data_IF_037187006974
#
_entry.id   IF_037187006974
#
_cell.length_a   1.000
_cell.length_b   1.000
_cell.length_c   1.000
_cell.angle_alpha   90.00
_cell.angle_beta   90.00
_cell.angle_gamma   90.00
#
_symmetry.space_group_name_H-M   'P 1'
#
loop_
_entity.id
_entity.type
_entity.pdbx_description
1 polymer ?
#
# COMPACT_ATOMS: atom_id res chain seq x y z
N UNK A 1 75.95 -54.71 52.83
CA UNK A 1 75.83 -55.86 52.74
C UNK A 1 75.12 -56.63 51.66
N UNK A 2 75.36 -56.85 50.57
CA UNK A 2 75.18 -57.09 49.19
C UNK A 2 74.95 -58.76 49.25
N UNK A 3 73.74 -59.46 50.21
CA UNK A 3 73.30 -60.70 50.50
C UNK A 3 72.83 -60.69 48.49
N UNK A 4 73.75 -61.40 47.67
CA UNK A 4 72.99 -61.84 46.37
C UNK A 4 72.59 -63.34 46.66
N UNK A 5 71.08 -63.53 46.66
CA UNK A 5 69.99 -64.60 47.23
C UNK A 5 70.49 -64.68 45.61
N UNK A 6 71.06 -65.67 45.20
CA UNK A 6 71.11 -66.61 43.82
C UNK A 6 69.35 -67.48 43.76
N UNK A 7 68.89 -66.93 42.58
CA UNK A 7 67.89 -67.74 41.94
C UNK A 7 67.98 -68.44 41.77
N UNK A 8 66.78 -69.79 42.41
CA UNK A 8 67.38 -71.07 41.78
C UNK A 8 66.19 -70.97 40.64
N UNK A 9 67.23 -71.22 39.40
CA UNK A 9 66.42 -71.37 38.44
C UNK A 9 66.70 -72.64 37.75
N UNK A 10 66.35 -73.72 39.18
CA UNK A 10 65.77 -75.44 38.61
C UNK A 10 64.49 -75.36 38.29
N UNK A 11 64.34 -75.55 36.79
CA UNK A 11 63.08 -75.95 36.44
C UNK A 11 62.47 -77.40 36.96
N UNK A 12 61.52 -76.69 37.71
CA UNK A 12 60.10 -77.77 38.91
C UNK A 12 59.16 -78.35 38.08
N UNK A 13 58.79 -79.36 37.37
CA UNK A 13 57.73 -79.31 36.18
C UNK A 13 56.57 -79.55 37.09
N UNK A 14 56.14 -79.44 38.45
CA UNK A 14 55.50 -79.70 39.36
C UNK A 14 54.65 -78.01 39.24
N UNK A 15 55.85 -77.06 39.42
CA UNK A 15 55.08 -75.97 39.35
C UNK A 15 54.66 -75.68 38.21
N UNK A 16 55.36 -75.73 36.97
CA UNK A 16 54.51 -75.67 35.58
C UNK A 16 53.38 -76.40 35.61
N UNK A 17 53.00 -77.23 36.04
CA UNK A 17 51.83 -77.81 35.66
C UNK A 17 50.63 -77.03 36.51
N UNK A 18 51.46 -76.72 37.88
CA UNK A 18 50.11 -75.80 39.15
C UNK A 18 50.16 -74.66 37.93
N UNK A 19 50.76 -73.94 37.39
CA UNK A 19 50.69 -72.96 36.62
C UNK A 19 49.71 -72.81 35.29
N UNK A 20 49.76 -74.69 34.94
CA UNK A 20 48.92 -74.91 33.34
C UNK A 20 48.01 -74.78 33.91
N UNK A 21 47.34 -75.52 34.79
CA UNK A 21 46.33 -75.75 35.82
C UNK A 21 45.64 -74.62 36.06
N UNK A 22 46.09 -73.37 36.87
CA UNK A 22 45.62 -72.05 37.19
C UNK A 22 44.85 -71.35 35.81
N UNK A 23 45.96 -71.42 34.81
CA UNK A 23 45.69 -71.17 33.26
C UNK A 23 44.50 -71.33 32.71
N UNK A 24 44.57 -72.89 33.13
CA UNK A 24 43.47 -73.52 32.34
C UNK A 24 41.84 -73.27 33.46
N UNK A 25 42.19 -73.68 34.30
CA UNK A 25 40.93 -73.10 35.29
C UNK A 25 40.51 -71.82 35.93
N UNK A 26 40.99 -70.76 35.35
CA UNK A 26 41.11 -69.37 35.28
C UNK A 26 40.68 -68.70 36.88
N UNK A 27 41.15 -69.72 37.60
CA UNK A 27 41.63 -68.98 39.36
C UNK A 27 42.31 -68.24 39.78
N UNK A 28 42.14 -67.08 38.94
CA UNK A 28 42.84 -65.85 39.07
C UNK A 28 43.20 -65.84 41.09
N UNK A 29 44.13 -65.12 41.88
CA UNK A 29 44.27 -64.73 42.71
C UNK A 29 43.40 -63.92 43.56
N UNK A 30 42.67 -64.13 44.62
CA UNK A 30 40.83 -63.63 45.27
C UNK A 30 41.36 -62.53 45.84
N UNK A 31 42.64 -61.91 45.96
CA UNK A 31 42.79 -61.04 47.12
C UNK A 31 42.58 -59.70 46.54
N UNK A 32 42.34 -59.70 45.26
CA UNK A 32 41.79 -58.77 44.50
C UNK A 32 40.79 -58.15 43.35
N UNK A 33 39.69 -57.48 44.05
CA UNK A 33 38.48 -57.55 43.03
C UNK A 33 39.04 -57.11 41.67
N UNK A 34 38.05 -57.38 41.16
CA UNK A 34 38.49 -56.65 39.36
C UNK A 34 37.94 -55.49 39.54
N UNK A 35 38.99 -54.48 38.99
CA UNK A 35 38.68 -52.79 39.28
C UNK A 35 37.59 -52.98 38.36
N UNK A 36 36.74 -52.38 38.26
CA UNK A 36 35.81 -51.61 37.63
C UNK A 36 36.00 -50.77 36.41
N UNK A 37 36.79 -50.81 35.36
CA UNK A 37 37.48 -49.84 34.94
C UNK A 37 36.31 -48.57 34.34
N UNK A 38 35.03 -49.04 34.02
CA UNK A 38 33.73 -48.19 33.54
C UNK A 38 33.35 -47.54 35.02
N UNK A 39 33.66 -47.44 35.72
CA UNK A 39 33.11 -46.79 37.11
C UNK A 39 34.28 -45.34 37.52
N UNK A 40 35.53 -45.73 37.26
CA UNK A 40 36.96 -45.22 37.23
C UNK A 40 37.15 -44.03 36.73
N UNK A 41 36.98 -44.84 34.90
CA UNK A 41 36.46 -43.99 33.90
C UNK A 41 35.86 -43.01 34.37
N UNK A 42 34.54 -43.28 34.54
CA UNK A 42 33.02 -41.94 34.83
C UNK A 42 33.71 -41.40 35.60
N UNK A 43 33.90 -41.72 36.43
CA UNK A 43 35.10 -40.96 37.88
C UNK A 43 35.61 -39.93 37.26
N UNK A 44 36.37 -39.59 36.15
CA UNK A 44 37.89 -39.46 35.89
C UNK A 44 37.09 -38.31 34.90
N UNK A 45 36.01 -39.14 33.94
CA UNK A 45 35.72 -37.93 32.85
C UNK A 45 34.50 -36.67 34.09
N UNK A 46 33.77 -37.10 34.90
CA UNK A 46 33.53 -36.32 35.78
C UNK A 46 34.40 -35.31 36.28
N UNK A 47 35.20 -35.49 36.77
CA UNK A 47 36.25 -34.98 37.02
C UNK A 47 36.85 -34.01 36.52
N UNK A 48 37.18 -33.92 34.82
CA UNK A 48 37.46 -33.58 34.18
C UNK A 48 36.32 -32.28 33.91
N UNK A 49 35.39 -32.44 33.89
CA UNK A 49 34.25 -31.65 33.64
C UNK A 49 33.85 -30.81 34.78
N UNK A 50 34.09 -31.04 36.10
CA UNK A 50 34.12 -30.49 37.35
C UNK A 50 35.48 -29.05 37.04
N UNK A 51 36.66 -29.65 36.91
CA UNK A 51 37.86 -28.72 36.45
C UNK A 51 38.02 -27.90 35.28
N UNK A 52 37.05 -28.34 34.36
CA UNK A 52 36.66 -27.49 33.04
C UNK A 52 35.90 -26.27 33.69
N UNK A 53 34.28 -26.73 33.75
CA UNK A 53 33.72 -26.01 34.45
C UNK A 53 34.15 -24.95 35.36
N UNK A 54 35.28 -25.22 36.05
CA UNK A 54 36.29 -24.36 37.25
C UNK A 54 36.69 -23.32 36.48
N UNK A 55 37.40 -23.85 35.67
CA UNK A 55 38.15 -23.17 34.29
C UNK A 55 37.45 -22.18 33.90
N UNK A 56 36.34 -22.24 33.03
CA UNK A 56 35.68 -21.54 32.54
C UNK A 56 35.02 -19.94 33.91
N UNK A 57 34.55 -21.00 34.92
CA UNK A 57 34.45 -19.70 35.98
C UNK A 57 35.43 -19.05 36.41
N UNK A 58 36.82 -19.37 36.51
CA UNK A 58 38.16 -18.64 36.38
C UNK A 58 37.97 -17.49 35.16
N UNK A 59 37.78 -18.02 34.04
CA UNK A 59 37.99 -17.52 32.74
C UNK A 59 37.15 -16.12 33.29
N UNK A 60 35.65 -16.39 33.83
CA UNK A 60 34.37 -15.45 33.43
C UNK A 60 34.77 -14.37 34.81
N UNK A 61 35.18 -14.64 35.96
CA UNK A 61 35.31 -14.13 36.90
C UNK A 61 36.91 -13.06 36.63
N UNK A 62 37.22 -13.53 35.97
CA UNK A 62 38.99 -12.84 35.63
C UNK A 62 38.30 -11.60 34.43
N UNK A 63 37.01 -12.07 33.65
CA UNK A 63 36.34 -11.25 32.51
C UNK A 63 35.66 -9.98 33.70
N UNK A 64 35.35 -10.22 34.27
CA UNK A 64 34.09 -9.40 35.17
C UNK A 64 35.23 -9.07 36.12
N UNK A 65 36.26 -9.17 36.57
CA UNK A 65 37.23 -8.64 37.42
C UNK A 65 37.89 -7.61 36.36
N UNK A 66 38.14 -7.76 35.22
CA UNK A 66 38.65 -6.82 34.47
C UNK A 66 37.35 -5.79 34.32
N UNK A 67 36.51 -6.63 33.47
CA UNK A 67 35.22 -5.29 33.04
C UNK A 67 35.19 -3.98 34.15
N UNK A 68 34.92 -4.35 35.68
CA UNK A 68 34.98 -3.52 36.60
C UNK A 68 36.10 -2.65 36.85
N UNK A 69 37.49 -3.04 36.62
CA UNK A 69 38.58 -2.52 36.77
C UNK A 69 38.46 -1.15 35.58
N UNK A 70 37.69 -1.79 34.58
CA UNK A 70 37.69 -0.71 33.19
C UNK A 70 37.10 0.23 33.82
N UNK A 71 35.87 -0.52 33.99
CA UNK A 71 34.51 0.78 34.24
C UNK A 71 34.59 2.22 35.59
N UNK A 72 35.78 1.12 36.75
CA UNK A 72 36.19 2.42 37.72
C UNK A 72 36.78 3.10 36.74
N UNK A 73 38.04 2.89 36.17
CA UNK A 73 38.50 3.72 35.39
C UNK A 73 37.91 4.80 34.83
N UNK A 74 37.14 4.33 33.88
CA UNK A 74 35.95 5.35 33.07
C UNK A 74 35.13 6.37 33.95
N UNK A 75 34.84 5.67 34.98
CA UNK A 75 34.22 6.55 36.14
C UNK A 75 34.98 7.81 36.43
N UNK A 76 35.81 7.44 36.78
CA UNK A 76 37.12 8.04 37.99
C UNK A 76 37.25 9.30 36.04
N UNK A 77 37.75 8.77 34.93
CA UNK A 77 38.54 9.61 33.99
C UNK A 77 37.11 10.82 33.18
N UNK A 78 36.14 10.28 33.64
CA UNK A 78 34.70 10.94 33.19
C UNK A 78 34.82 12.51 34.47
N UNK A 79 35.00 12.26 35.70
CA UNK A 79 35.45 13.32 36.64
C UNK A 79 36.24 14.49 35.98
N UNK A 80 37.61 13.89 35.17
CA UNK A 80 38.43 15.09 34.52
C UNK A 80 38.39 15.38 33.32
N UNK A 81 36.49 15.29 32.94
CA UNK A 81 36.74 15.21 31.06
C UNK A 81 36.64 16.95 30.69
N UNK A 82 37.72 17.40 29.46
CA UNK A 82 37.35 18.06 29.17
C UNK A 82 37.31 19.57 28.82
N UNK A 83 36.68 19.98 29.91
CA UNK A 83 36.81 21.97 30.24
C UNK A 83 38.21 22.22 30.90
N UNK A 84 39.38 21.22 31.14
CA UNK A 84 40.39 21.87 31.78
C UNK A 84 41.29 21.48 30.19
N UNK A 85 42.13 22.57 30.15
CA UNK A 85 43.10 22.63 29.14
C UNK A 85 44.17 21.73 28.81
N UNK A 86 44.50 20.55 30.18
CA UNK A 86 45.75 19.99 30.61
C UNK A 86 44.82 18.50 31.28
N UNK A 87 44.05 18.37 30.31
CA UNK A 87 43.06 17.24 31.35
C UNK A 87 43.89 15.97 30.67
N UNK A 88 44.04 16.12 29.62
CA UNK A 88 45.20 14.78 29.66
C UNK A 88 46.72 14.50 30.16
N UNK A 89 47.18 15.74 30.55
CA UNK A 89 48.31 15.55 31.22
C UNK A 89 48.32 15.11 32.55
N UNK A 90 46.67 15.44 33.28
CA UNK A 90 46.17 14.99 34.61
C UNK A 90 45.92 14.21 34.63
N UNK A 91 45.20 13.52 33.43
CA UNK A 91 44.50 11.84 33.57
C UNK A 91 45.96 10.97 33.45
N UNK A 92 47.09 11.07 32.42
CA UNK A 92 48.27 10.87 32.34
C UNK A 92 49.24 10.43 33.54
N UNK A 93 49.44 11.62 34.26
CA UNK A 93 50.16 11.37 35.53
C UNK A 93 49.02 10.61 36.77
N UNK A 94 47.86 10.78 36.93
CA UNK A 94 46.81 9.96 37.39
C UNK A 94 47.30 8.34 36.84
N UNK A 95 46.94 8.10 36.28
CA UNK A 95 47.56 6.56 35.69
C UNK A 95 48.96 6.47 35.65
N UNK A 96 49.99 7.15 36.01
CA UNK A 96 51.20 6.64 36.50
C UNK A 96 51.24 5.98 37.97
N UNK A 97 50.48 7.07 38.38
CA UNK A 97 50.12 6.74 40.38
C UNK A 97 49.63 5.27 40.83
N UNK A 98 48.69 5.33 39.55
CA UNK A 98 48.09 4.03 40.03
C UNK A 98 48.37 2.82 39.44
N UNK A 99 49.20 3.17 38.08
CA UNK A 99 50.04 1.66 37.56
C UNK A 99 51.99 2.13 37.55
N UNK A 100 52.17 2.38 39.40
CA UNK A 100 53.92 2.50 39.27
C UNK A 100 54.28 1.27 38.53
N UNK A 101 54.19 0.06 38.00
CA UNK A 101 55.09 -0.98 37.69
C UNK A 101 54.69 -0.59 36.18
N UNK A 102 54.16 0.13 34.98
CA UNK A 102 53.88 0.34 33.79
C UNK A 102 54.88 1.74 33.28
N UNK A 103 55.55 1.46 32.02
CA UNK A 103 56.80 1.98 31.61
C UNK A 103 55.23 2.84 30.88
N UNK A 104 55.88 4.48 31.03
CA UNK A 104 54.75 5.51 30.31
C UNK A 104 54.72 4.86 28.74
N UNK A 105 55.77 4.12 28.11
CA UNK A 105 55.16 4.08 26.60
C UNK A 105 53.94 2.92 26.16
N UNK A 106 53.78 1.97 27.85
CA UNK A 106 52.71 1.17 27.56
C UNK A 106 51.11 1.99 28.18
N UNK A 107 51.74 2.73 28.81
CA UNK A 107 50.30 3.73 28.98
C UNK A 107 49.93 4.23 27.97
N UNK A 108 50.61 5.19 26.81
CA UNK A 108 50.62 5.87 25.88
C UNK A 108 49.73 4.74 24.82
N UNK A 109 50.51 3.40 24.54
CA UNK A 109 50.12 2.22 23.74
C UNK A 109 48.50 1.87 23.99
N UNK A 110 48.39 1.58 25.15
CA UNK A 110 47.00 1.55 26.26
C UNK A 110 45.96 3.34 25.43
N UNK A 111 46.26 3.56 26.31
CA UNK A 111 45.61 5.00 25.59
C UNK A 111 45.37 5.42 24.29
N UNK A 112 45.81 4.72 22.84
CA UNK A 112 45.95 4.33 21.60
C UNK A 112 44.46 3.28 21.45
N UNK A 113 44.93 2.36 21.81
CA UNK A 113 44.27 1.09 21.89
C UNK A 113 42.23 1.23 22.57
N UNK A 114 42.49 2.42 23.67
CA UNK A 114 41.71 2.78 24.61
C UNK A 114 40.66 4.10 23.40
N UNK A 115 41.52 4.94 22.21
CA UNK A 115 41.05 5.79 21.91
C UNK A 115 40.46 4.96 20.44
N UNK A 116 41.04 3.98 20.02
CA UNK A 116 40.41 3.35 18.94
C UNK A 116 39.42 2.78 19.30
N UNK A 117 39.22 2.05 20.11
CA UNK A 117 38.27 1.39 20.81
C UNK A 117 37.03 2.51 21.03
N UNK A 118 36.76 3.88 21.63
CA UNK A 118 36.30 4.73 21.90
C UNK A 118 35.38 5.04 20.43
N UNK A 119 36.39 5.37 19.69
CA UNK A 119 35.96 5.59 18.11
C UNK A 119 35.04 4.61 17.40
N UNK A 120 35.88 3.12 17.35
CA UNK A 120 34.80 2.31 16.71
C UNK A 120 33.44 2.51 17.66
N UNK A 121 33.06 2.48 18.97
CA UNK A 121 32.30 2.42 19.31
C UNK A 121 31.04 3.84 19.25
N UNK A 122 31.47 4.80 19.35
CA UNK A 122 30.89 6.15 18.52
C UNK A 122 30.73 5.58 16.90
N UNK A 123 31.56 4.97 15.99
CA UNK A 123 31.01 4.60 14.47
C UNK A 123 29.88 3.85 14.86
N UNK A 124 29.98 2.19 15.46
CA UNK A 124 28.61 1.64 15.70
C UNK A 124 27.58 2.16 16.28
N UNK A 125 27.74 2.96 16.75
CA UNK A 125 26.03 3.60 17.48
C UNK A 125 25.83 4.81 16.23
N UNK A 126 26.59 5.15 15.83
CA UNK A 126 26.30 6.22 14.52
C UNK A 126 25.70 5.53 13.38
N UNK A 127 26.07 4.19 13.10
CA UNK A 127 25.48 3.16 12.16
C UNK A 127 24.73 2.48 12.45
N UNK A 128 24.04 1.84 13.61
CA UNK A 128 23.29 1.42 14.65
C UNK A 128 22.06 2.47 13.82
N UNK A 129 22.23 3.61 14.59
CA UNK A 129 20.96 4.84 14.26
C UNK A 129 20.66 5.17 12.97
N UNK A 130 21.83 5.02 11.96
CA UNK A 130 21.21 5.42 10.48
C UNK A 130 20.53 4.17 10.52
N UNK A 131 20.83 2.93 10.28
CA UNK A 131 20.05 1.62 9.76
C UNK A 131 18.62 1.79 10.79
N UNK A 132 18.77 2.19 11.78
CA UNK A 132 17.23 2.42 12.08
C UNK A 132 16.45 3.29 11.72
N UNK A 133 17.09 4.73 11.50
CA UNK A 133 16.29 5.70 10.57
C UNK A 133 15.75 5.02 9.41
N UNK A 134 17.02 4.25 8.69
CA UNK A 134 16.52 4.45 7.15
C UNK A 134 15.86 2.84 6.65
N UNK A 135 15.82 1.55 8.05
CA UNK A 135 14.77 0.95 8.18
C UNK A 135 13.45 1.31 8.60
N UNK A 136 12.78 2.43 9.31
CA UNK A 136 11.68 3.53 9.70
C UNK A 136 11.17 4.01 8.69
N UNK A 137 12.20 4.64 7.88
CA UNK A 137 11.66 5.55 6.61
C UNK A 137 11.39 4.12 5.22
N UNK A 138 12.07 2.86 5.11
CA UNK A 138 11.51 2.26 4.38
C UNK A 138 10.22 1.46 5.00
N UNK A 139 10.26 1.35 6.17
CA UNK A 139 8.86 0.70 6.40
C UNK A 139 7.65 1.27 6.02
N UNK A 140 7.76 3.27 6.51
CA UNK A 140 7.12 4.81 6.54
C UNK A 140 6.80 4.38 4.98
N UNK A 141 7.53 4.59 4.25
CA UNK A 141 7.38 4.54 2.40
C UNK A 141 6.55 3.10 2.15
N UNK A 142 6.62 2.08 2.23
CA UNK A 142 6.10 0.91 1.99
C UNK A 142 4.56 1.24 2.63
N UNK A 143 4.55 0.81 3.56
CA UNK A 143 3.08 1.00 4.02
C UNK A 143 2.45 3.10 3.29
N UNK A 144 2.78 3.85 2.86
CA UNK A 144 2.35 4.37 2.38
C UNK A 144 2.03 4.09 0.89
N UNK A 145 2.72 3.47 0.11
CA UNK A 145 2.65 2.98 -1.62
C UNK A 145 1.41 1.64 -1.13
N UNK A 146 1.41 1.26 -0.09
CA UNK A 146 0.19 -0.04 0.19
C UNK A 146 -1.10 0.57 0.33
N UNK A 147 -1.31 2.04 1.14
CA UNK A 147 -2.41 3.05 1.05
C UNK A 147 -2.75 3.26 0.10
N UNK A 148 -1.51 3.80 -0.85
CA UNK A 148 -2.03 4.55 -2.22
C UNK A 148 -2.63 3.42 -2.94
N UNK A 149 -2.07 2.23 -3.25
CA UNK A 149 -2.73 1.33 -3.77
C UNK A 149 -3.84 0.43 -3.97
N UNK A 150 -3.98 0.76 -1.77
CA UNK A 150 -5.24 0.16 -1.66
C UNK A 150 -6.34 1.04 -1.80
N UNK A 151 -6.44 2.24 -1.77
CA UNK A 151 -7.06 3.63 -2.30
C UNK A 151 -7.28 3.56 -3.43
N UNK A 152 -6.88 3.70 -4.36
CA UNK A 152 -6.96 3.54 -5.86
C UNK A 152 -7.56 2.25 -6.15
N UNK A 153 -7.56 1.05 -5.46
CA UNK A 153 -8.55 -0.27 -6.10
C UNK A 153 -9.85 -0.03 -5.39
N UNK A 154 -9.97 0.42 -3.84
CA UNK A 154 -11.53 1.05 -3.92
C UNK A 154 -11.92 2.59 -4.59
N UNK A 155 -11.44 3.17 -5.39
CA UNK A 155 -11.83 3.64 -6.65
C UNK A 155 -12.00 3.31 -7.71
N UNK A 156 -11.03 2.36 -8.24
CA UNK A 156 -11.57 1.58 -9.14
C UNK A 156 -13.01 0.40 -8.97
N UNK A 157 -13.14 0.20 -7.84
CA UNK A 157 -14.27 -0.60 -7.52
C UNK A 157 -15.80 0.25 -7.80
N UNK A 158 -15.83 1.38 -7.44
CA UNK A 158 -16.91 2.48 -7.45
C UNK A 158 -16.89 2.24 -9.00
N UNK A 159 -16.16 2.65 -9.59
CA UNK A 159 -15.82 3.50 -11.19
C UNK A 159 -16.70 1.84 -11.61
N UNK A 160 -16.32 0.95 -11.31
CA UNK A 160 -16.81 -0.80 -11.69
C UNK A 160 -18.49 -0.84 -11.37
N UNK A 161 -18.95 -0.12 -10.35
CA UNK A 161 -20.07 -0.41 -9.88
C UNK A 161 -21.06 0.36 -10.96
N UNK A 162 -20.05 2.15 -11.03
CA UNK A 162 -21.14 2.84 -11.92
C UNK A 162 -20.99 2.46 -13.60
N UNK A 163 -20.16 1.99 -13.68
CA UNK A 163 -19.92 1.48 -15.35
C UNK A 163 -21.05 0.38 -15.33
N UNK A 164 -21.51 -0.74 -14.29
CA UNK A 164 -22.51 -1.39 -14.25
C UNK A 164 -23.79 -0.89 -14.65
N UNK A 165 -23.76 0.47 -13.36
CA UNK A 165 -25.01 0.77 -13.21
C UNK A 165 -25.23 1.57 -14.56
N UNK A 166 -24.53 2.44 -15.24
CA UNK A 166 -24.67 3.27 -16.34
C UNK A 166 -25.52 2.02 -17.68
N UNK A 167 -24.28 1.08 -17.85
CA UNK A 167 -24.82 -0.43 -18.53
C UNK A 167 -26.15 -0.10 -18.08
N UNK A 168 -26.59 -0.57 -17.36
CA UNK A 168 -27.96 -0.67 -16.67
C UNK A 168 -29.39 -0.20 -17.05
N UNK A 169 -29.01 1.31 -17.33
CA UNK A 169 -29.97 2.51 -17.29
C UNK A 169 -30.13 2.17 -18.63
N UNK A 170 -28.30 1.80 -19.27
CA UNK A 170 -28.74 2.10 -21.38
C UNK A 170 -29.40 1.07 -21.68
N UNK A 171 -29.49 -0.08 -21.30
CA UNK A 171 -30.36 -1.20 -21.38
C UNK A 171 -31.86 -1.12 -21.48
N UNK A 172 -32.13 -0.51 -19.80
CA UNK A 172 -34.04 0.20 -19.92
C UNK A 172 -34.05 1.23 -20.75
N UNK A 173 -33.27 2.07 -20.73
CA UNK A 173 -33.66 3.05 -22.10
C UNK A 173 -34.10 2.70 -23.75
N UNK A 174 -32.87 1.72 -24.22
CA UNK A 174 -33.11 1.14 -25.01
C UNK A 174 -34.31 0.30 -25.41
N UNK A 175 -34.65 -0.65 -24.13
CA UNK A 175 -35.77 -1.18 -24.37
C UNK A 175 -37.22 -0.40 -23.94
N UNK A 176 -36.87 0.89 -23.50
CA UNK A 176 -37.99 2.21 -23.44
C UNK A 176 -38.44 2.53 -25.11
N UNK A 177 -36.90 2.66 -25.56
CA UNK A 177 -37.10 3.19 -26.85
C UNK A 177 -37.43 2.42 -28.25
N UNK A 178 -37.23 1.12 -28.19
CA UNK A 178 -37.66 0.03 -28.78
C UNK A 178 -39.53 0.21 -29.12
N UNK A 179 -39.76 -0.12 -27.22
CA UNK A 179 -41.13 -0.03 -27.47
C UNK A 179 -42.00 0.68 -27.83
N UNK A 180 -41.29 2.38 -27.67
CA UNK A 180 -41.61 3.96 -28.37
C UNK A 180 -42.02 3.63 -29.94
N UNK A 181 -40.81 3.46 -30.19
CA UNK A 181 -41.01 2.94 -32.02
C UNK A 181 -42.04 2.24 -32.14
N UNK A 182 -42.10 0.94 -31.58
CA UNK A 182 -43.06 -0.06 -32.16
C UNK A 182 -44.41 0.47 -31.95
N UNK A 183 -44.90 1.30 -30.84
CA UNK A 183 -46.22 1.89 -30.61
C UNK A 183 -46.26 2.92 -31.69
N UNK A 184 -45.51 3.35 -32.52
CA UNK A 184 -45.28 4.83 -32.66
C UNK A 184 -45.88 4.00 -34.54
N UNK A 185 -44.84 2.98 -34.66
CA UNK A 185 -45.14 2.32 -36.12
C UNK A 185 -46.36 1.73 -35.87
N UNK A 186 -47.26 1.23 -34.83
CA UNK A 186 -48.47 0.90 -35.10
C UNK A 186 -49.78 1.78 -34.64
N UNK A 187 -49.35 3.58 -34.07
CA UNK A 187 -50.03 4.28 -34.62
C UNK A 187 -50.02 4.88 -35.50
N UNK A 188 -48.85 4.74 -36.43
CA UNK A 188 -48.85 4.95 -38.06
C UNK A 188 -49.50 4.28 -38.61
N UNK A 189 -49.48 3.06 -38.66
CA UNK A 189 -50.38 1.69 -39.80
C UNK A 189 -51.87 2.00 -39.57
N UNK A 190 -52.24 2.29 -37.99
CA UNK A 190 -53.61 2.43 -37.94
C UNK A 190 -54.37 4.12 -38.41
N UNK A 191 -53.57 4.85 -37.89
CA UNK A 191 -53.68 6.25 -39.04
C UNK A 191 -53.76 6.12 -40.40
N UNK A 192 -52.86 5.33 -40.94
CA UNK A 192 -53.03 4.90 -42.44
C UNK A 192 -54.17 4.08 -43.09
N UNK A 193 -54.55 2.91 -42.17
CA UNK A 193 -55.65 2.16 -42.36
C UNK A 193 -57.32 3.07 -42.30
N UNK A 194 -56.88 3.90 -41.08
CA UNK A 194 -57.59 4.88 -41.20
C UNK A 194 -58.20 5.44 -42.27
N UNK A 195 -57.64 6.69 -42.77
CA UNK A 195 -57.43 7.58 -44.18
C UNK A 195 -57.43 6.56 -45.41
N UNK A 196 -57.58 5.37 -45.46
CA UNK A 196 -57.60 4.55 -46.37
C UNK A 196 -58.65 4.18 -46.43
N UNK A 197 -59.50 3.44 -45.38
CA UNK A 197 -61.13 3.44 -45.15
C UNK A 197 -61.96 4.32 -45.25
N UNK A 198 -61.23 5.83 -45.12
CA UNK A 198 -61.95 7.04 -45.34
C UNK A 198 -61.87 7.24 -46.60
N UNK A 199 -61.05 7.43 -47.51
CA UNK A 199 -60.87 7.04 -49.09
C UNK A 199 -62.07 6.40 -49.85
N UNK A 200 -62.17 5.26 -49.11
CA UNK A 200 -63.13 4.38 -49.70
C UNK A 200 -64.52 4.07 -49.26
N UNK A 201 -64.88 5.10 -48.05
CA UNK A 201 -66.28 5.40 -47.76
C UNK A 201 -66.68 6.64 -48.58
N UNK A 202 -65.67 7.94 -48.79
CA UNK A 202 -65.70 8.50 -50.25
C UNK A 202 -66.34 8.56 -50.90
N UNK A 203 -65.60 7.36 -52.04
CA UNK A 203 -65.86 6.92 -53.08
C UNK A 203 -67.18 6.06 -53.10
N UNK A 204 -67.94 5.67 -52.45
CA UNK A 204 -69.17 4.67 -51.91
C UNK A 204 -70.16 5.67 -51.80
N UNK A 205 -70.79 7.00 -51.89
CA UNK A 205 -71.84 7.61 -51.51
C UNK A 205 -71.61 8.59 -52.87
N UNK A 206 -72.29 8.64 -54.02
CA UNK A 206 -73.23 9.26 -54.96
C UNK A 206 -73.68 7.95 -56.01
N UNK A 207 -75.28 8.03 -55.68
CA UNK A 207 -76.33 7.76 -56.91
C UNK A 207 -77.56 8.12 -55.91
N UNK A 208 -78.26 9.36 -56.70
CA UNK A 208 -79.42 9.27 -56.24
C UNK A 208 -80.12 9.60 -57.54
N UNK A 209 -81.37 8.72 -57.57
CA UNK A 209 -82.63 8.65 -57.86
C UNK A 209 -82.77 7.21 -58.93
N UNK A 210 -83.96 7.27 -59.01
CA UNK A 210 -85.40 7.54 -58.98
C UNK A 210 -86.28 6.58 -59.08
N UNK A 211 -87.73 5.76 -58.64
CA UNK A 211 -88.09 5.38 -59.00
C UNK A 211 -89.22 3.92 -57.90
N UNK A 212 -90.37 4.24 -58.38
CA UNK A 212 -91.92 4.01 -57.88
C UNK A 212 -91.82 2.52 -57.67
N UNK A 213 -92.58 1.69 -57.21
CA UNK A 213 -93.67 1.97 -56.45
C UNK A 213 -94.47 0.17 -55.98
N UNK A 214 -94.99 0.87 -54.69
CA UNK A 214 -95.91 -0.28 -54.27
C UNK A 214 -96.43 -1.51 -53.93
N UNK A 215 -96.30 -2.10 -52.90
CA UNK A 215 -96.50 -3.63 -52.90
C UNK A 215 -96.17 -4.22 -51.03
N UNK A 216 -96.97 -3.83 -50.03
CA UNK A 216 -96.10 -4.14 -48.95
C UNK A 216 -96.81 -5.69 -48.96
N UNK A 217 -95.08 -6.43 -48.55
CA UNK A 217 -95.41 -7.85 -48.26
C UNK A 217 -94.55 -8.22 -46.92
N UNK A 218 -94.66 -8.59 -46.30
CA UNK A 218 -93.55 -9.33 -44.96
C UNK A 218 -92.47 -10.20 -45.17
N UNK A 219 -91.81 -9.71 -44.35
CA UNK A 219 -90.28 -10.28 -43.95
C UNK A 219 -89.25 -10.51 -44.59
N UNK A 220 -88.26 -10.49 -44.59
CA UNK A 220 -86.71 -10.45 -44.23
C UNK A 220 -85.16 -9.78 -45.42
N UNK A 221 -84.95 -9.07 -43.80
CA UNK A 221 -83.29 -8.66 -44.49
C UNK A 221 -82.70 -8.14 -43.05
N UNK A 222 -82.94 -9.10 -42.06
CA UNK A 222 -81.70 -8.99 -40.77
C UNK A 222 -80.80 -9.33 -40.98
N UNK A 223 -79.72 -8.75 -41.88
CA UNK A 223 -78.55 -8.77 -42.23
C UNK A 223 -77.88 -7.81 -41.83
N UNK A 224 -77.94 -6.65 -42.49
CA UNK A 224 -77.30 -5.36 -42.13
C UNK A 224 -77.28 -4.05 -40.90
N UNK A 225 -78.92 -3.93 -40.93
CA UNK A 225 -78.52 -3.51 -39.27
C UNK A 225 -78.14 -3.83 -38.41
N UNK A 226 -77.91 -5.24 -37.98
CA UNK A 226 -77.39 -5.83 -36.95
C UNK A 226 -75.69 -5.58 -37.17
N UNK A 227 -75.19 -5.56 -38.00
CA UNK A 227 -73.41 -5.46 -37.93
C UNK A 227 -73.60 -4.02 -37.90
N UNK A 228 -74.19 -2.92 -37.96
CA UNK A 228 -73.76 -1.52 -37.66
C UNK A 228 -74.09 -1.21 -36.15
N UNK A 229 -75.57 -1.60 -35.85
CA UNK A 229 -75.63 -1.56 -34.17
C UNK A 229 -74.69 -2.23 -33.16
N UNK A 230 -74.20 -3.46 -33.98
CA UNK A 230 -72.73 -4.54 -33.25
C UNK A 230 -71.68 -3.83 -33.74
N UNK A 231 -71.14 -2.58 -34.49
CA UNK A 231 -70.35 -1.91 -34.75
C UNK A 231 -70.26 -0.79 -33.76
N UNK A 232 -71.32 -0.12 -33.77
CA UNK A 232 -71.10 1.03 -32.98
C UNK A 232 -71.20 0.90 -31.66
N UNK A 233 -72.11 -0.45 -31.42
CA UNK A 233 -72.00 -1.12 -29.51
C UNK A 233 -70.34 -1.61 -29.18
N UNK A 234 -69.15 -2.36 -30.21
CA UNK A 234 -67.99 -2.73 -29.86
C UNK A 234 -67.39 -1.31 -29.94
N UNK A 235 -67.09 -0.63 -30.94
CA UNK A 235 -66.43 0.39 -29.85
C UNK A 235 -67.06 1.53 -28.80
N UNK A 236 -68.04 1.75 -28.77
CA UNK A 236 -68.81 2.05 -27.56
C UNK A 236 -67.80 1.15 -26.04
N UNK A 237 -67.83 -0.32 -26.03
CA UNK A 237 -67.65 -1.26 -24.94
C UNK A 237 -66.39 -1.20 -25.29
N UNK A 238 -65.12 -1.03 -26.10
CA UNK A 238 -63.93 -0.96 -26.40
C UNK A 238 -63.15 0.58 -25.57
N UNK A 239 -63.90 1.82 -26.03
CA UNK A 239 -63.70 2.94 -25.28
C UNK A 239 -63.86 2.71 -23.94
N UNK A 240 -65.36 2.28 -23.65
CA UNK A 240 -65.27 2.21 -21.81
C UNK A 240 -64.64 1.50 -21.33
N UNK A 241 -64.04 0.47 -22.05
CA UNK A 241 -62.66 -0.43 -21.47
C UNK A 241 -61.14 0.31 -21.35
N UNK A 242 -61.54 1.10 -22.24
CA UNK A 242 -59.97 1.94 -22.11
C UNK A 242 -60.28 3.27 -21.40
N UNK A 243 -61.27 3.91 -21.36
CA UNK A 243 -61.52 4.42 -20.37
C UNK A 243 -61.66 4.26 -18.74
N UNK A 244 -62.28 3.10 -18.41
CA UNK A 244 -62.14 2.29 -17.78
C UNK A 244 -60.66 1.77 -16.97
N UNK A 245 -59.88 1.24 -18.08
CA UNK A 245 -58.85 1.08 -17.27
C UNK A 245 -57.93 2.11 -17.40
N UNK A 246 -57.95 3.34 -18.17
CA UNK A 246 -57.11 4.80 -17.40
C UNK A 246 -57.76 4.87 -16.60
N UNK A 247 -59.14 5.37 -15.91
CA UNK A 247 -59.69 5.67 -14.83
C UNK A 247 -58.83 5.24 -13.66
N UNK A 248 -58.91 3.34 -13.79
CA UNK A 248 -58.37 2.50 -12.90
C UNK A 248 -56.92 2.56 -12.83
N UNK A 249 -56.37 3.09 -13.81
CA UNK A 249 -54.89 3.61 -13.69
C UNK A 249 -54.35 4.74 -13.69
N UNK A 250 -55.23 5.71 -13.53
CA UNK A 250 -54.98 7.03 -12.92
C UNK A 250 -54.85 7.50 -11.77
N UNK A 251 -53.65 7.42 -11.52
CA UNK A 251 -53.00 8.10 -10.44
C UNK A 251 -53.62 9.31 -10.10
N UNK A 252 -54.81 9.47 -9.43
CA UNK A 252 -55.28 10.72 -8.98
C UNK A 252 -54.09 11.30 -7.56
N UNK A 253 -53.37 12.34 -8.02
CA UNK A 253 -52.74 12.95 -7.10
C UNK A 253 -53.47 13.59 -6.17
N UNK A 254 -53.46 14.00 -5.22
CA UNK A 254 -54.13 15.02 -4.72
C UNK A 254 -53.36 16.38 -5.06
N UNK A 255 -54.04 17.40 -5.93
CA UNK A 255 -52.94 18.67 -5.57
C UNK A 255 -51.92 19.20 -4.45
N UNK A 256 -51.06 18.85 -4.63
CA UNK A 256 -50.28 19.46 -3.33
C UNK A 256 -49.64 20.98 -3.87
N UNK A 257 -50.59 22.18 -3.17
CA UNK A 257 -49.85 23.47 -3.96
C UNK A 257 -48.52 23.56 -3.42
N UNK A 258 -47.68 23.21 -2.28
CA UNK A 258 -46.62 23.43 -2.04
C UNK A 258 -45.47 23.32 -3.10
N UNK A 259 -45.73 21.84 -4.06
CA UNK A 259 -45.08 20.73 -5.39
C UNK A 259 -45.29 22.06 -6.26
N UNK A 260 -46.56 22.90 -6.48
CA UNK A 260 -46.82 24.02 -7.51
C UNK A 260 -46.42 24.77 -7.43
N UNK A 261 -45.82 25.23 -5.98
CA UNK A 261 -45.40 26.97 -5.72
C UNK A 261 -43.74 26.40 -5.75
N UNK A 262 -43.22 25.23 -5.54
CA UNK A 262 -41.93 25.25 -5.60
C UNK A 262 -41.04 25.60 -6.83
N UNK A 263 -40.19 25.58 -6.73
CA UNK A 263 -38.88 25.72 -7.92
C UNK A 263 -38.94 24.40 -8.45
N UNK A 264 -38.83 23.87 -9.68
CA UNK A 264 -38.90 22.96 -10.60
C UNK A 264 -36.99 22.61 -10.12
N UNK A 265 -36.74 21.09 -10.12
CA UNK A 265 -35.57 20.48 -9.81
C UNK A 265 -34.60 21.11 -10.81
N UNK A 266 -34.89 21.29 -12.30
CA UNK A 266 -34.16 22.08 -13.10
C UNK A 266 -33.94 23.53 -13.11
N UNK A 267 -34.73 24.24 -12.55
CA UNK A 267 -34.44 25.60 -12.13
C UNK A 267 -33.47 25.22 -10.65
N UNK A 268 -33.94 24.96 -9.47
CA UNK A 268 -32.88 24.76 -8.50
C UNK A 268 -31.25 24.37 -8.66
N UNK A 269 -30.97 23.10 -10.05
CA UNK A 269 -30.04 22.68 -10.43
C UNK A 269 -29.17 23.89 -11.40
N UNK A 270 -30.03 24.81 -11.96
CA UNK A 270 -29.24 25.51 -12.33
C UNK A 270 -28.68 26.71 -11.43
N UNK A 271 -29.41 27.44 -10.04
CA UNK A 271 -29.30 28.73 -9.51
C UNK A 271 -28.71 27.74 -8.28
N UNK A 272 -27.94 26.00 -8.34
CA UNK A 272 -27.11 25.60 -7.57
C UNK A 272 -25.77 26.39 -7.19
N UNK A 273 -25.22 27.45 -6.20
CA UNK A 273 -24.51 27.84 -6.34
C UNK A 273 -23.75 26.59 -5.52
N UNK A 274 -23.12 25.61 -6.01
CA UNK A 274 -22.05 24.33 -5.97
C UNK A 274 -20.87 25.57 -6.53
N UNK A 275 -19.77 25.50 -5.34
CA UNK A 275 -18.62 26.29 -6.47
C UNK A 275 -17.83 25.25 -7.38
N UNK A 276 -18.52 25.64 -8.34
CA UNK A 276 -17.65 25.27 -9.70
C UNK A 276 -17.04 24.44 -10.13
N UNK A 277 -16.77 22.95 -9.75
CA UNK A 277 -15.83 22.25 -10.49
C UNK A 277 -15.62 22.02 -11.91
N UNK A 278 -16.21 23.21 -12.88
CA UNK A 278 -15.81 23.50 -14.13
C UNK A 278 -14.58 23.73 -14.32
N UNK A 279 -13.87 24.11 -13.57
CA UNK A 279 -12.24 24.42 -13.23
C UNK A 279 -11.33 23.21 -13.65
N UNK A 280 -11.78 22.54 -13.25
CA UNK A 280 -10.62 21.19 -13.31
C UNK A 280 -10.73 20.62 -15.18
N UNK A 281 -9.19 20.87 -15.61
CA UNK A 281 -8.94 20.62 -16.75
C UNK A 281 -9.17 19.27 -17.38
N UNK A 282 -10.08 19.19 -18.62
CA UNK A 282 -10.43 17.73 -19.11
C UNK A 282 -9.13 16.51 -19.13
N UNK A 283 -7.92 17.37 -19.41
CA UNK A 283 -7.03 16.76 -19.48
C UNK A 283 -5.89 17.02 -18.30
N UNK A 284 -4.89 16.05 -18.39
CA UNK A 284 -3.84 16.55 -16.98
C UNK A 284 -3.16 17.38 -18.19
N UNK A 285 -2.90 18.87 -17.77
CA UNK A 285 -1.90 19.85 -18.54
C UNK A 285 -0.63 19.71 -18.13
N UNK A 286 0.15 18.73 -18.99
CA UNK A 286 1.64 18.38 -18.73
C UNK A 286 2.22 20.04 -19.19
N UNK A 287 2.40 20.79 -17.85
CA UNK A 287 3.17 22.24 -17.70
C UNK A 287 4.42 22.17 -16.95
N UNK A 288 5.05 23.04 -16.92
CA UNK A 288 6.26 23.29 -16.36
C UNK A 288 5.47 22.96 -14.82
N UNK A 289 6.22 22.52 -13.95
CA UNK A 289 5.91 22.78 -12.08
C UNK A 289 5.72 23.95 -12.22
N UNK A 290 5.06 24.62 -10.25
CA UNK A 290 5.86 25.64 -10.27
C UNK A 290 7.35 25.56 -9.65
N UNK A 291 8.08 24.33 -8.97
CA UNK A 291 9.04 23.74 -8.99
C UNK A 291 9.90 24.14 -9.74
N UNK A 292 9.87 23.37 -10.98
CA UNK A 292 10.45 23.44 -12.39
C UNK A 292 10.36 25.14 -13.29
N UNK A 293 9.48 26.30 -12.53
CA UNK A 293 9.38 27.31 -12.80
C UNK A 293 10.38 27.93 -12.41
N UNK A 294 10.58 27.96 -10.82
CA UNK A 294 11.16 28.21 -9.90
C UNK A 294 12.76 28.39 -10.35
N UNK A 295 12.95 26.57 -10.76
CA UNK A 295 14.68 26.24 -10.95
C UNK A 295 15.46 27.58 -11.77
N UNK A 296 14.26 28.48 -12.30
CA UNK A 296 15.40 29.46 -13.44
C UNK A 296 15.44 30.37 -12.43
N UNK A 297 17.40 30.80 -11.82
CA UNK A 297 17.56 32.02 -11.46
C UNK A 297 16.72 33.01 -11.55
N UNK A 298 16.70 33.46 -12.70
CA UNK A 298 16.55 34.62 -13.54
C UNK A 298 14.52 34.90 -12.92
N UNK A 299 13.77 34.03 -13.03
CA UNK A 299 12.21 33.89 -12.32
C UNK A 299 12.57 34.29 -11.25
N UNK A 300 13.66 33.44 -10.06
CA UNK A 300 13.58 33.86 -8.68
C UNK A 300 13.35 35.37 -8.31
N UNK A 301 15.04 36.26 -8.90
CA UNK A 301 15.17 37.40 -8.77
C UNK A 301 14.17 38.10 -9.32
N UNK A 302 13.68 38.18 -10.75
CA UNK A 302 12.49 38.83 -10.89
C UNK A 302 11.00 38.82 -10.31
N UNK A 303 11.19 37.75 -9.44
CA UNK A 303 9.75 37.94 -8.03
C UNK A 303 10.21 38.48 -7.44
N UNK A 304 11.39 38.01 -6.55
CA UNK A 304 11.82 39.14 -5.56
C UNK A 304 12.00 40.51 -5.76
N UNK A 305 12.20 41.44 -7.19
CA UNK A 305 11.81 42.44 -7.62
C UNK A 305 10.64 43.01 -7.64
N UNK A 306 9.36 41.98 -7.92
CA UNK A 306 8.72 42.46 -7.91
C UNK A 306 7.74 42.47 -6.18
N UNK A 307 7.96 41.52 -6.22
CA UNK A 307 7.44 41.75 -4.66
C UNK A 307 8.07 42.75 -3.65
N UNK A 308 9.52 43.67 -4.05
CA UNK A 308 10.21 44.21 -3.33
C UNK A 308 9.65 45.63 -4.36
N UNK A 309 8.52 46.00 -4.88
CA UNK A 309 8.43 46.64 -6.15
C UNK A 309 8.91 47.37 -7.06
N UNK A 310 10.33 46.92 -7.21
CA UNK A 310 11.76 47.70 -7.40
C UNK A 310 11.77 46.86 -9.28
N UNK A 311 11.02 46.29 -9.66
CA UNK A 311 11.02 45.62 -11.28
C UNK A 311 11.03 46.58 -12.19
N UNK A 312 10.51 47.97 -12.39
CA UNK A 312 10.38 49.08 -12.91
C UNK A 312 12.22 49.73 -12.92
N UNK A 313 12.44 49.68 -11.58
CA UNK A 313 13.71 50.40 -12.00
C UNK A 313 14.85 49.94 -12.84
N UNK A 314 15.52 51.17 -12.88
CA UNK A 314 17.11 50.61 -13.91
C UNK A 314 18.13 49.62 -13.11
N UNK A 315 18.08 49.57 -11.97
CA UNK A 315 18.76 48.22 -11.21
C UNK A 315 18.22 47.38 -11.49
N UNK A 316 17.04 46.66 -11.56
CA UNK A 316 16.55 45.84 -12.07
C UNK A 316 16.78 45.19 -13.36
N UNK A 317 16.70 46.69 -14.29
CA UNK A 317 17.35 46.36 -15.69
C UNK A 317 18.80 45.40 -15.47
N UNK A 318 19.30 46.28 -15.02
CA UNK A 318 21.00 45.79 -14.93
C UNK A 318 20.82 44.66 -14.35
N UNK A 319 20.18 44.11 -13.19
CA UNK A 319 20.37 43.33 -12.63
C UNK A 319 20.12 41.94 -13.49
N UNK A 320 18.99 42.06 -14.03
CA UNK A 320 18.39 40.85 -15.00
C UNK A 320 19.29 40.82 -16.24
N UNK A 321 19.44 41.90 -16.29
CA UNK A 321 20.67 41.60 -17.63
C UNK A 321 22.03 40.94 -17.52
N UNK A 322 22.43 41.06 -16.34
CA UNK A 322 23.94 39.78 -16.04
C UNK A 322 23.21 38.70 -16.11
N UNK A 323 22.61 37.90 -15.67
CA UNK A 323 21.89 37.00 -15.32
C UNK A 323 21.65 35.87 -16.90
N UNK A 324 22.51 35.03 -16.70
CA UNK A 324 22.34 33.89 -17.92
C UNK A 324 21.73 32.99 -17.93
N UNK A 325 20.68 32.51 -18.91
CA UNK A 325 19.90 31.17 -18.25
C UNK A 325 20.68 29.95 -18.30
N UNK A 326 20.17 29.28 -17.58
CA UNK A 326 20.89 28.06 -17.17
C UNK A 326 21.22 27.32 -18.57
N UNK A 327 20.46 27.32 -19.43
CA UNK A 327 20.49 26.64 -20.95
C UNK A 327 20.98 27.38 -21.81
N UNK A 328 21.41 27.50 -22.72
CA UNK A 328 22.37 27.92 -24.04
C UNK A 328 21.29 28.05 -24.40
N UNK A 329 20.62 29.38 -25.59
CA UNK A 329 20.00 28.69 -26.64
C UNK A 329 19.99 27.72 -27.70
N UNK A 330 19.35 27.11 -28.27
CA UNK A 330 19.63 25.88 -29.33
C UNK A 330 20.41 26.99 -30.56
N UNK A 331 21.39 25.73 -31.18
CA UNK A 331 22.10 26.22 -32.28
C UNK A 331 21.21 26.95 -33.51
N UNK A 332 20.18 26.55 -33.69
CA UNK A 332 19.45 27.01 -34.88
C UNK A 332 18.52 28.19 -34.47
N UNK A 333 18.50 28.79 -33.24
CA UNK A 333 17.76 29.91 -32.87
C UNK A 333 18.81 31.58 -32.74
N UNK A 334 19.84 31.24 -33.03
CA UNK A 334 21.08 32.47 -33.10
C UNK A 334 19.85 33.18 -34.65
N UNK A 335 19.83 34.32 -34.41
CA UNK A 335 19.27 35.54 -35.06
C UNK A 335 20.34 35.98 -35.49
N UNK A 336 20.65 36.23 -37.20
CA UNK A 336 21.59 37.06 -37.43
C UNK A 336 21.54 38.00 -37.80
N UNK A 337 20.33 38.69 -37.24
CA UNK A 337 20.28 40.42 -37.04
C UNK A 337 20.83 40.76 -35.74
N UNK A 338 21.99 41.47 -35.86
CA UNK A 338 22.52 42.32 -35.01
C UNK A 338 22.01 43.71 -34.77
N UNK A 339 21.34 43.96 -33.81
CA UNK A 339 20.44 45.20 -33.63
C UNK A 339 21.45 46.15 -32.86
#
# INVERSE_FOLDING_TARGET
MSGTHRFNTKYRAEEAEKLALRMKHGVGISKYKAVDYERLQAIIDAKRLETDALGEKNKQLQREARTTKESSILQQQRQYTHDITSSRELFMDMLQRLFPDRTGKQLLEHERVWDMWRYTQVQLRVVTQQWQRDYKELWNRALVTLEEANHAHQEELKLQKDRKHQRDVCLQLRKKTLLFRRCQTVGQSQVEEFEYLEVLFTELVVVPGAGCSFGQIYFCRDGQQNRSRCFYGREKKWRDRIVWKLCAIRVVAEGDPDRMMAHTEAWKSRHKEEECEDQRALYSLNTYTDAQIMSDPRVRIEQSLRKAGLYHSQYAKKVLSTIQPPKPPRKDTKSTFKF
#
